data_IF_901012228615
#
_entry.id   IF_901012228615
#
_cell.length_a   1.000
_cell.length_b   1.000
_cell.length_c   1.000
_cell.angle_alpha   90.00
_cell.angle_beta   90.00
_cell.angle_gamma   90.00
#
_symmetry.space_group_name_H-M   'P 1'
#
loop_
_entity.id
_entity.type
_entity.pdbx_description
1 polymer ?
#
# COMPACT_ATOMS: atom_id res chain seq x y z
N UNK A 1 2.26 -23.75 5.34
CA UNK A 1 0.55 -23.62 6.19
C UNK A 1 -0.15 -22.39 5.27
N UNK A 2 -0.99 -23.01 4.26
CA UNK A 2 -2.51 -22.36 3.92
C UNK A 2 -2.71 -21.02 4.70
N UNK A 3 -2.66 -20.06 4.39
CA UNK A 3 -2.81 -19.29 4.34
C UNK A 3 -3.40 -18.25 2.97
N UNK A 4 -4.44 -18.17 2.62
CA UNK A 4 -5.43 -17.43 1.95
C UNK A 4 -5.55 -16.11 2.36
N UNK A 5 -4.78 -15.47 2.93
CA UNK A 5 -5.08 -14.33 3.24
C UNK A 5 -5.50 -13.49 2.33
N UNK A 6 -6.73 -13.04 2.22
CA UNK A 6 -7.47 -12.21 0.88
C UNK A 6 -7.34 -11.27 0.36
N UNK A 7 -7.07 -10.60 -0.32
CA UNK A 7 -6.32 -9.48 -1.04
C UNK A 7 -6.71 -8.27 -0.42
N UNK A 8 -8.23 -8.65 -0.07
CA UNK A 8 -8.81 -7.34 0.99
C UNK A 8 -8.16 -7.34 1.99
N UNK A 9 -7.82 -8.24 2.55
CA UNK A 9 -7.45 -8.34 4.26
C UNK A 9 -5.98 -7.39 3.74
N UNK A 10 -5.05 -8.19 3.19
CA UNK A 10 -4.02 -7.51 2.69
C UNK A 10 -4.06 -6.07 2.60
N UNK A 11 -4.69 -5.59 1.64
CA UNK A 11 -4.82 -4.14 1.30
C UNK A 11 -5.15 -3.37 2.32
N UNK A 12 -6.23 -3.71 3.22
CA UNK A 12 -6.47 -2.88 4.51
C UNK A 12 -5.47 -3.05 5.64
N UNK A 13 -4.85 -4.10 5.79
CA UNK A 13 -3.18 -3.82 6.07
C UNK A 13 -2.55 -3.14 5.96
N UNK A 14 -2.54 -3.01 4.45
CA UNK A 14 -1.67 -2.16 3.91
C UNK A 14 -1.70 -0.82 3.95
N UNK A 15 -3.35 -0.39 3.43
CA UNK A 15 -3.43 1.23 3.79
C UNK A 15 -3.25 1.44 5.16
N UNK A 16 -3.68 0.85 6.34
CA UNK A 16 -3.18 0.96 7.86
C UNK A 16 -1.86 1.71 8.40
N UNK A 17 -0.66 0.34 7.60
CA UNK A 17 0.06 0.42 7.73
C UNK A 17 1.03 1.66 6.75
N UNK A 18 0.47 1.54 5.68
CA UNK A 18 1.03 2.79 4.44
C UNK A 18 0.20 4.43 5.35
N UNK A 19 -0.62 3.93 5.83
CA UNK A 19 -1.05 5.79 6.51
C UNK A 19 -0.49 5.91 7.59
N UNK A 20 0.27 5.36 9.01
CA UNK A 20 1.48 4.66 9.55
C UNK A 20 2.80 5.65 9.01
N UNK A 21 3.16 4.69 7.98
CA UNK A 21 4.10 5.13 7.44
C UNK A 21 4.45 6.71 6.56
N UNK A 22 3.06 7.20 5.70
CA UNK A 22 3.32 8.09 5.35
C UNK A 22 3.08 9.53 6.26
N UNK A 23 2.41 9.23 7.50
CA UNK A 23 2.63 10.16 8.54
C UNK A 23 4.00 10.59 9.77
N UNK A 24 4.61 9.07 9.53
CA UNK A 24 5.71 9.40 10.11
C UNK A 24 6.87 9.91 9.25
N UNK A 25 6.95 9.74 8.37
CA UNK A 25 7.69 10.09 7.18
C UNK A 25 7.41 11.70 6.60
N UNK A 26 6.59 12.04 7.23
CA UNK A 26 5.97 13.47 6.89
C UNK A 26 5.45 14.11 5.63
N UNK A 27 4.98 12.78 5.09
CA UNK A 27 3.98 13.40 3.61
C UNK A 27 2.65 13.72 3.92
N UNK A 28 2.28 13.35 4.74
CA UNK A 28 0.78 13.81 5.55
C UNK A 28 0.27 12.96 5.96
N UNK A 29 -0.80 13.06 5.85
CA UNK A 29 -2.23 12.19 6.81
C UNK A 29 -3.46 11.60 5.98
N UNK A 30 -3.96 10.50 6.01
CA UNK A 30 -4.84 10.37 4.98
C UNK A 30 -6.29 10.41 6.14
N UNK A 31 -7.30 11.44 5.56
CA UNK A 31 -8.79 10.96 6.52
C UNK A 31 -9.52 10.14 5.85
N UNK A 32 -10.24 9.88 6.96
CA UNK A 32 -10.87 8.86 7.12
C UNK A 32 -12.35 8.96 6.08
N UNK A 33 -12.49 10.33 5.51
CA UNK A 33 -13.46 10.62 4.40
C UNK A 33 -13.00 10.72 3.11
N UNK A 34 -11.58 10.55 2.78
CA UNK A 34 -10.46 10.39 1.60
C UNK A 34 -11.45 9.13 0.73
N UNK A 35 -11.39 9.35 -0.12
CA UNK A 35 -11.94 7.94 -1.25
C UNK A 35 -10.68 7.12 -1.27
N UNK A 36 -10.76 5.79 -1.22
CA UNK A 36 -9.74 4.48 -0.96
C UNK A 36 -9.19 4.73 -2.09
N UNK A 37 -9.41 5.19 -3.32
CA UNK A 37 -8.60 4.97 -4.41
C UNK A 37 -7.57 6.00 -3.85
N UNK A 38 -8.05 7.66 -3.46
CA UNK A 38 -7.01 8.51 -2.95
C UNK A 38 -6.04 7.80 -1.99
N UNK A 39 -6.23 7.05 -0.98
CA UNK A 39 -5.80 6.43 -0.34
C UNK A 39 -4.63 5.79 -0.72
N UNK A 40 -4.94 4.73 -1.61
CA UNK A 40 -3.91 3.66 -2.19
C UNK A 40 -3.46 4.65 -3.38
N UNK A 41 -3.51 5.88 -3.64
CA UNK A 41 -2.37 6.61 -5.00
C UNK A 41 -1.28 7.16 -3.76
N UNK A 42 -2.29 7.66 -2.37
CA UNK A 42 -1.40 8.16 -1.88
C UNK A 42 -0.19 7.84 -1.28
N UNK A 43 -0.16 6.54 -0.67
CA UNK A 43 0.49 5.32 0.14
C UNK A 43 0.92 4.85 -1.27
N UNK A 44 0.64 4.57 -2.54
CA UNK A 44 1.70 4.23 -3.58
C UNK A 44 2.60 5.31 -4.14
N UNK A 45 2.48 6.62 -4.05
CA UNK A 45 3.45 7.55 -4.45
C UNK A 45 4.10 7.51 -3.40
N UNK A 46 4.38 7.81 -2.18
CA UNK A 46 5.22 7.84 -1.43
C UNK A 46 6.14 6.19 -1.16
N UNK A 47 5.58 5.60 -1.09
CA UNK A 47 5.93 4.35 -1.22
C UNK A 47 7.26 3.86 -2.24
N UNK A 48 6.73 4.40 -3.27
CA UNK A 48 7.67 4.57 -4.90
C UNK A 48 8.83 5.71 -4.86
N UNK A 49 8.58 7.01 -4.08
CA UNK A 49 8.98 7.93 -3.94
C UNK A 49 10.56 7.37 -3.31
N UNK A 50 9.96 6.97 -1.97
CA UNK A 50 10.90 5.85 -1.01
C UNK A 50 11.76 4.75 -1.68
N UNK A 51 11.47 4.58 -2.76
CA UNK A 51 11.79 3.11 -3.62
C UNK A 51 11.60 2.03 -2.95
N UNK A 52 10.74 2.24 -1.88
CA UNK A 52 10.30 0.62 -1.36
C UNK A 52 9.39 -0.48 -2.05
N UNK A 53 8.71 0.36 -3.38
CA UNK A 53 7.91 -0.46 -4.31
C UNK A 53 8.83 0.40 -5.64
N UNK A 54 8.45 -0.81 -6.54
CA UNK A 54 9.08 -0.64 -7.89
C UNK A 54 7.46 -0.04 -8.46
N UNK A 55 8.14 1.34 -9.01
CA UNK A 55 6.88 2.17 -10.05
C UNK A 55 6.21 1.00 -11.15
N UNK A 56 4.93 1.13 -11.22
CA UNK A 56 4.16 0.69 -12.61
C UNK A 56 4.79 1.82 -13.73
N UNK A 57 4.74 0.93 -15.35
CA UNK A 57 4.95 2.14 -16.07
C UNK A 57 3.26 2.75 -16.67
N UNK A 58 3.83 4.43 -16.53
CA UNK A 58 2.78 5.31 -16.36
C UNK A 58 1.14 4.95 -17.19
N UNK A 59 1.46 4.03 -18.57
CA UNK A 59 0.68 3.43 -19.06
C UNK A 59 0.27 2.00 -18.19
N UNK A 60 0.39 1.58 -17.75
CA UNK A 60 -0.48 0.44 -16.75
C UNK A 60 -0.80 1.24 -14.73
N UNK A 61 -0.79 2.49 -14.23
CA UNK A 61 -1.23 2.97 -13.72
C UNK A 61 -2.67 3.25 -13.42
N UNK A 62 -2.99 2.22 -12.74
CA UNK A 62 -4.71 1.87 -12.43
C UNK A 62 -4.44 1.44 -10.73
N UNK A 63 -6.25 1.98 -10.67
CA UNK A 63 -6.50 1.71 -9.31
C UNK A 63 -6.15 0.41 -8.80
N UNK A 64 -6.41 -0.90 -9.29
CA UNK A 64 -5.84 -2.20 -9.38
C UNK A 64 -5.05 -3.06 -9.65
N UNK A 65 -4.29 -1.64 -10.30
CA UNK A 65 -2.60 -2.33 -9.99
C UNK A 65 -1.35 -1.74 -8.70
N UNK A 66 -2.74 -0.54 -8.23
CA UNK A 66 -2.01 0.13 -7.37
C UNK A 66 -1.88 -0.67 -6.13
N UNK A 67 -3.34 -1.52 -5.54
CA UNK A 67 -3.47 -2.16 -4.95
C UNK A 67 -2.69 -3.43 -4.82
N UNK A 68 -2.65 -3.98 -6.04
CA UNK A 68 -1.63 -5.40 -5.54
C UNK A 68 -0.46 -4.89 -5.73
N UNK A 69 0.35 -3.80 -6.10
CA UNK A 69 1.51 -3.17 -5.76
C UNK A 69 1.50 -3.04 -3.95
N UNK A 70 0.87 -2.62 -3.13
CA UNK A 70 0.83 -2.35 -2.04
C UNK A 70 1.06 -3.69 -1.00
N UNK A 71 -0.34 -4.84 -2.04
CA UNK A 71 -0.62 -5.56 -1.23
C UNK A 71 0.75 -6.94 -1.34
N UNK A 72 1.58 -6.57 -2.41
CA UNK A 72 3.11 -7.47 -2.64
C UNK A 72 4.11 -6.51 -1.44
N UNK A 73 3.88 -5.13 -1.64
CA UNK A 73 4.79 -4.43 -0.28
C UNK A 73 4.63 -5.30 1.19
N UNK A 74 2.92 -5.19 1.69
CA UNK A 74 2.60 -5.61 2.60
C UNK A 74 2.67 -6.99 2.85
N UNK A 75 3.21 -7.76 2.11
CA UNK A 75 3.48 -9.08 2.18
C UNK A 75 4.73 -9.47 2.27
N UNK A 76 5.54 -8.83 1.66
CA UNK A 76 6.77 -9.03 2.08
C UNK A 76 7.86 -7.59 3.18
N UNK A 77 6.87 -7.02 3.81
CA UNK A 77 7.11 -6.09 4.93
C UNK A 77 6.45 -6.43 6.21
N UNK A 78 5.70 -7.28 5.79
CA UNK A 78 5.26 -8.26 7.22
C UNK A 78 6.18 -9.25 7.83
N UNK A 79 6.94 -9.41 8.56
CA UNK A 79 7.67 -10.70 8.77
C UNK A 79 7.19 -11.96 9.06
N UNK A 80 7.29 -12.91 8.47
CA UNK A 80 6.44 -13.80 8.43
C UNK A 80 6.74 -14.32 9.98
N UNK A 81 5.57 -14.43 11.03
CA UNK A 81 5.68 -14.63 11.97
C UNK A 81 6.37 -16.23 11.96
N UNK A 82 7.78 -16.24 12.26
CA UNK A 82 8.33 -17.35 12.54
C UNK A 82 7.57 -17.97 14.19
#
# INVERSE_FOLDING_TARGET
MNKTDDDNELLKKALIIGSKYIRARGYGEIESHDSQKLKVEFIYKALVQDKLIQPLAKDKISDPAMRKKLILWISRTLPVKK
#
